data_IF_521117607271
#
_entry.id   IF_521117607271
#
_cell.length_a   1.000
_cell.length_b   1.000
_cell.length_c   1.000
_cell.angle_alpha   90.00
_cell.angle_beta   90.00
_cell.angle_gamma   90.00
#
_symmetry.space_group_name_H-M   'P 1'
#
loop_
_entity.id
_entity.type
_entity.pdbx_description
1 polymer ?
#
# COMPACT_ATOMS: atom_id res chain seq x y z
N UNK A 1 36.15 -26.19 8.36
CA UNK A 1 34.85 -25.60 7.94
C UNK A 1 34.88 -24.02 7.80
N UNK A 2 34.80 -23.40 6.64
CA UNK A 2 35.03 -22.11 6.47
C UNK A 2 33.32 -21.21 7.54
N UNK A 3 33.41 -20.69 8.43
CA UNK A 3 32.24 -19.86 9.29
C UNK A 3 32.23 -18.49 8.39
N UNK A 4 32.85 -17.72 7.86
CA UNK A 4 32.92 -16.52 6.84
C UNK A 4 31.93 -16.86 5.99
N UNK A 5 31.62 -17.69 5.50
CA UNK A 5 30.80 -17.79 4.42
C UNK A 5 29.13 -17.83 5.03
N UNK A 6 29.12 -18.14 6.40
CA UNK A 6 28.36 -18.02 7.04
C UNK A 6 27.54 -17.03 7.48
N UNK A 7 28.45 -16.50 8.43
CA UNK A 7 28.21 -14.95 8.64
C UNK A 7 28.00 -14.06 7.65
N UNK A 8 28.60 -13.64 6.68
CA UNK A 8 27.67 -12.98 5.53
C UNK A 8 26.58 -12.92 4.61
N UNK A 9 26.43 -14.87 4.82
CA UNK A 9 24.75 -15.24 4.44
C UNK A 9 23.85 -14.75 5.49
N UNK A 10 23.96 -14.62 6.51
CA UNK A 10 23.20 -14.45 7.84
C UNK A 10 23.36 -12.92 7.86
N UNK A 11 24.01 -12.11 7.75
CA UNK A 11 23.94 -10.66 7.02
C UNK A 11 23.37 -10.60 5.81
N UNK A 12 23.38 -10.88 5.07
CA UNK A 12 22.64 -10.90 4.08
C UNK A 12 20.98 -11.49 4.01
N UNK A 13 21.04 -12.26 5.49
CA UNK A 13 19.19 -12.48 4.80
C UNK A 13 18.65 -11.80 6.11
N UNK A 14 19.45 -11.24 6.89
CA UNK A 14 18.87 -10.18 7.87
C UNK A 14 18.52 -8.90 6.87
N UNK A 15 19.41 -8.35 6.16
CA UNK A 15 18.92 -7.52 5.65
C UNK A 15 17.65 -7.51 4.76
N UNK A 16 17.25 -8.73 4.09
CA UNK A 16 16.52 -8.81 3.25
C UNK A 16 14.94 -8.94 3.85
N UNK A 17 15.28 -9.55 5.05
CA UNK A 17 14.37 -9.92 5.78
C UNK A 17 13.60 -8.50 6.98
N UNK A 18 14.08 -7.44 6.57
CA UNK A 18 13.33 -6.04 7.54
C UNK A 18 13.34 -5.26 6.21
N UNK A 19 12.08 -4.52 7.17
CA UNK A 19 11.55 -3.05 6.58
C UNK A 19 10.07 -3.57 5.52
N UNK A 20 10.07 -2.56 4.70
CA UNK A 20 8.69 -2.82 4.14
C UNK A 20 8.67 -3.00 2.37
N UNK A 21 7.42 -3.87 2.29
CA UNK A 21 7.74 -4.17 0.51
C UNK A 21 6.57 -4.64 0.20
N UNK A 22 6.24 -5.38 -0.46
CA UNK A 22 5.12 -6.77 -1.42
C UNK A 22 5.18 -7.71 -0.73
N UNK A 23 5.69 -8.45 0.07
CA UNK A 23 5.72 -9.54 0.04
C UNK A 23 4.64 -10.50 0.28
N UNK A 24 3.29 -9.95 0.10
CA UNK A 24 2.25 -10.55 0.10
C UNK A 24 1.77 -10.82 -1.46
N UNK A 25 1.93 -12.30 -1.95
CA UNK A 25 2.05 -12.95 -3.06
C UNK A 25 0.47 -12.38 -3.17
N UNK A 26 -0.50 -12.30 -2.77
CA UNK A 26 -1.77 -12.55 -3.27
C UNK A 26 -2.59 -10.90 -3.60
N UNK A 27 -1.64 -9.97 -3.56
CA UNK A 27 -2.43 -8.09 -4.13
C UNK A 27 -0.59 -7.54 -3.75
N UNK A 28 -0.55 -7.08 -5.39
CA UNK A 28 0.55 -5.92 -5.52
C UNK A 28 0.27 -4.77 -4.72
N UNK A 29 -1.50 -4.64 -4.46
CA UNK A 29 -1.51 -3.39 -3.21
C UNK A 29 -1.13 -3.90 -2.12
N UNK A 30 -0.67 -4.98 -1.50
CA UNK A 30 -0.23 -5.02 0.13
C UNK A 30 1.25 -4.69 0.19
N UNK A 31 1.15 -3.92 1.05
CA UNK A 31 2.36 -3.98 1.68
C UNK A 31 3.22 -4.82 2.95
N UNK A 32 3.63 -4.74 3.12
CA UNK A 32 3.76 -5.72 4.40
C UNK A 32 5.19 -5.33 5.03
N UNK A 33 5.43 -4.99 6.76
CA UNK A 33 6.32 -4.31 7.70
C UNK A 33 7.20 -6.17 8.08
N UNK A 34 8.08 -6.06 7.52
CA UNK A 34 8.75 -7.09 7.97
C UNK A 34 10.18 -6.85 9.04
N UNK A 35 10.35 -7.87 10.10
CA UNK A 35 10.08 -8.63 10.20
C UNK A 35 8.91 -8.85 11.30
N UNK A 36 8.07 -7.82 11.62
CA UNK A 36 6.80 -8.12 12.06
C UNK A 36 5.59 -8.67 11.73
N UNK A 37 5.36 -8.52 10.60
CA UNK A 37 4.06 -9.18 9.74
C UNK A 37 3.47 -8.32 10.19
N UNK A 38 3.20 -6.94 9.77
CA UNK A 38 2.39 -5.94 9.99
C UNK A 38 1.79 -5.70 8.65
N UNK A 39 0.68 -6.31 8.08
CA UNK A 39 -0.02 -6.21 7.01
C UNK A 39 -0.68 -4.86 6.17
N UNK A 40 -0.31 -4.04 5.16
CA UNK A 40 -1.22 -2.79 4.95
C UNK A 40 -1.80 -3.40 3.43
N UNK A 41 -2.99 -3.39 3.41
CA UNK A 41 -3.37 -3.53 1.80
C UNK A 41 -4.48 -2.20 1.41
N UNK A 42 -4.06 -1.80 0.61
CA UNK A 42 -5.11 -0.65 -0.32
C UNK A 42 -5.98 -1.78 -1.21
N UNK A 43 -7.47 -1.46 -1.04
CA UNK A 43 -8.57 -1.65 -1.29
C UNK A 43 -9.31 -0.35 -2.13
N UNK A 44 -9.80 -0.43 -3.47
CA UNK A 44 -10.88 0.31 -4.34
C UNK A 44 -12.15 -0.09 -3.88
N UNK A 45 -13.08 1.14 -3.68
CA UNK A 45 -14.43 1.16 -3.31
C UNK A 45 -15.20 1.87 -4.17
N UNK A 46 -16.26 1.33 -5.14
CA UNK A 46 -17.23 2.01 -5.81
C UNK A 46 -18.49 2.12 -4.86
N UNK A 47 -19.19 3.46 -4.71
CA UNK A 47 -20.17 3.65 -4.08
C UNK A 47 -21.79 3.23 -5.21
N UNK A 48 -21.60 2.49 -5.65
CA UNK A 48 -22.64 1.99 -6.59
C UNK A 48 -23.89 0.79 -6.10
N UNK A 49 -25.29 1.30 -6.28
CA UNK A 49 -25.71 0.48 -6.13
C UNK A 49 -26.10 -1.15 -6.56
N UNK A 50 -25.58 -1.94 -6.01
CA UNK A 50 -26.44 -3.23 -6.88
C UNK A 50 -25.59 -4.00 -7.64
N UNK A 51 -24.10 -3.92 -7.71
CA UNK A 51 -22.89 -4.85 -8.32
C UNK A 51 -22.00 -5.15 -7.14
N UNK A 52 -21.62 -6.39 -7.45
CA UNK A 52 -20.23 -7.05 -6.68
C UNK A 52 -19.04 -6.45 -7.60
N UNK A 53 -18.66 -6.20 -8.93
CA UNK A 53 -17.85 -5.51 -8.85
C UNK A 53 -17.54 -4.35 -8.49
N UNK A 54 -17.79 -3.48 -7.46
CA UNK A 54 -17.94 -2.42 -6.64
C UNK A 54 -16.43 -2.46 -5.91
N UNK A 55 -16.22 -3.13 -5.04
CA UNK A 55 -14.66 -3.53 -4.74
C UNK A 55 -13.94 -4.43 -5.30
N UNK A 56 -12.54 -3.65 -5.40
CA UNK A 56 -11.20 -4.30 -5.48
C UNK A 56 -10.54 -4.75 -4.44
N UNK A 57 -10.11 -5.98 -3.61
CA UNK A 57 -9.38 -6.32 -2.92
C UNK A 57 -7.80 -6.47 -3.13
N UNK A 58 -8.12 -7.34 -4.53
CA UNK A 58 -6.80 -8.12 -4.70
C UNK A 58 -6.34 -7.82 -6.16
N UNK A 59 -5.19 -7.04 -6.23
CA UNK A 59 -5.06 -6.64 -7.90
C UNK A 59 -3.34 -7.54 -8.24
N UNK A 60 -3.69 -8.07 -9.85
CA UNK A 60 -2.31 -8.36 -9.94
C UNK A 60 -2.16 -7.80 -11.17
N UNK A 61 -0.59 -8.15 -11.60
CA UNK A 61 -0.14 -7.55 -12.83
C UNK A 61 -0.84 -8.58 -13.99
N UNK A 62 -0.78 -9.73 -14.16
CA UNK A 62 -1.18 -10.63 -14.83
C UNK A 62 -2.59 -11.19 -14.23
N UNK A 63 -3.83 -11.37 -15.39
CA UNK A 63 -4.80 -12.04 -15.06
C UNK A 63 -4.19 -13.62 -15.95
N UNK A 64 -4.06 -14.57 -14.58
CA UNK A 64 -3.98 -15.66 -15.28
C UNK A 64 -5.31 -15.95 -16.31
N UNK A 65 -5.90 -15.67 -17.48
CA UNK A 65 -7.06 -16.36 -17.87
C UNK A 65 -8.42 -15.89 -17.24
N UNK A 66 -8.43 -15.11 -16.16
CA UNK A 66 -9.81 -14.54 -15.58
C UNK A 66 -10.07 -13.42 -15.64
N UNK A 67 -11.20 -13.21 -16.74
CA UNK A 67 -10.93 -11.70 -16.43
C UNK A 67 -11.40 -10.91 -15.40
N UNK A 68 -10.52 -10.08 -15.20
CA UNK A 68 -10.61 -8.87 -14.26
C UNK A 68 -10.81 -7.79 -14.49
N UNK A 69 -11.78 -6.89 -13.44
CA UNK A 69 -11.97 -5.87 -13.79
C UNK A 69 -10.88 -4.48 -13.62
N UNK A 70 -10.01 -4.42 -13.32
CA UNK A 70 -8.51 -3.79 -13.03
C UNK A 70 -7.59 -4.22 -13.99
N UNK A 71 -6.77 -3.33 -14.75
CA UNK A 71 -5.86 -3.23 -15.46
C UNK A 71 -4.72 -2.66 -14.22
N UNK A 72 -3.57 -3.65 -14.20
CA UNK A 72 -1.87 -2.79 -13.13
C UNK A 72 -1.47 -2.74 -14.33
N UNK A 73 -0.64 -1.76 -14.19
CA UNK A 73 0.74 -1.77 -14.95
C UNK A 73 1.89 -1.42 -14.05
N UNK A 74 2.73 -2.23 -13.58
CA UNK A 74 3.65 -1.96 -12.70
C UNK A 74 4.87 -0.59 -13.66
N UNK A 75 5.39 0.25 -12.84
CA UNK A 75 5.94 1.74 -12.87
C UNK A 75 7.24 1.52 -12.37
N UNK A 76 8.32 2.45 -12.12
CA UNK A 76 9.56 2.38 -10.91
C UNK A 76 9.41 1.62 -9.83
N UNK A 77 10.34 0.63 -9.46
CA UNK A 77 10.58 -0.29 -8.55
C UNK A 77 11.94 -0.28 -8.01
N UNK A 78 12.51 0.44 -6.78
CA UNK A 78 13.64 0.45 -6.04
C UNK A 78 14.23 -1.06 -5.96
N UNK A 79 15.39 -1.82 -5.65
CA UNK A 79 15.42 -3.20 -5.64
C UNK A 79 15.57 -3.28 -4.20
N UNK A 80 15.42 -2.53 -3.14
CA UNK A 80 15.23 -2.41 -1.59
C UNK A 80 14.01 -2.12 -1.45
N UNK A 81 12.71 -2.30 -2.31
CA UNK A 81 11.74 -1.89 -1.99
C UNK A 81 11.14 -0.36 -1.09
N UNK A 82 12.46 0.48 -1.06
CA UNK A 82 12.49 1.75 -0.52
C UNK A 82 11.10 2.61 -1.91
N UNK A 83 10.93 2.32 -2.57
CA UNK A 83 10.26 2.61 -4.10
C UNK A 83 9.58 1.99 -4.63
N UNK A 84 8.01 2.26 -4.93
CA UNK A 84 7.46 1.58 -5.77
C UNK A 84 6.27 2.38 -6.29
N UNK A 85 6.11 2.18 -7.53
CA UNK A 85 5.52 2.71 -8.50
C UNK A 85 4.35 2.03 -9.24
N UNK A 86 2.69 2.39 -9.32
CA UNK A 86 2.02 1.17 -10.08
C UNK A 86 0.84 1.88 -10.60
N UNK A 87 0.43 1.53 -11.76
CA UNK A 87 -0.54 2.17 -12.40
C UNK A 87 -2.14 1.77 -12.31
N UNK A 88 -2.74 1.88 -11.75
CA UNK A 88 -3.90 1.04 -11.64
C UNK A 88 -5.26 1.49 -12.76
N UNK A 89 -6.26 1.34 -13.65
CA UNK A 89 -7.10 1.61 -14.70
C UNK A 89 -7.98 0.45 -13.93
N UNK A 90 -9.16 0.75 -13.09
CA UNK A 90 -10.66 0.42 -13.15
C UNK A 90 -12.04 1.65 -13.01
N UNK A 91 -12.60 0.30 -14.21
CA UNK A 91 -13.59 1.07 -14.10
C UNK A 91 -13.89 2.18 -14.87
N UNK A 92 -12.71 3.08 -15.59
CA UNK A 92 -12.66 4.39 -16.05
C UNK A 92 -12.04 5.62 -15.41
N UNK A 93 -11.28 5.31 -13.99
CA UNK A 93 -10.64 5.98 -13.41
C UNK A 93 -9.36 5.06 -13.57
N UNK A 94 -8.20 5.72 -13.52
CA UNK A 94 -7.45 5.45 -13.52
C UNK A 94 -6.01 6.45 -11.78
N UNK A 95 -5.54 5.61 -11.45
CA UNK A 95 -4.88 5.60 -9.99
C UNK A 95 -3.24 5.87 -10.47
N UNK A 96 -2.65 6.06 -9.93
CA UNK A 96 -0.88 6.35 -9.84
C UNK A 96 -1.08 6.02 -8.58
N UNK A 97 -0.56 4.61 -8.16
CA UNK A 97 -0.15 4.84 -6.49
C UNK A 97 1.30 4.55 -6.71
N UNK A 98 2.29 4.92 -5.54
CA UNK A 98 3.02 5.13 -5.39
C UNK A 98 3.53 4.99 -3.48
N UNK A 99 4.69 4.08 -3.23
CA UNK A 99 4.75 3.68 -1.89
C UNK A 99 6.18 4.11 -1.86
N UNK A 100 6.27 4.54 -0.49
CA UNK A 100 7.90 5.03 -0.45
C UNK A 100 8.36 4.51 1.31
N UNK A 101 9.54 4.53 1.36
CA UNK A 101 10.08 4.42 2.88
C UNK A 101 10.59 5.65 3.11
N UNK A 102 9.97 6.29 4.13
CA UNK A 102 11.21 7.62 5.05
C UNK A 102 11.26 7.14 6.14
N UNK A 103 12.19 7.07 7.34
CA UNK A 103 12.18 7.20 8.52
C UNK A 103 12.07 5.86 9.29
N UNK A 104 11.65 4.59 8.44
CA UNK A 104 11.08 3.19 8.53
C UNK A 104 9.60 3.41 8.64
N UNK A 105 8.95 4.56 8.01
CA UNK A 105 7.87 4.18 7.87
C UNK A 105 7.36 4.46 6.43
N UNK A 106 6.57 4.03 5.91
CA UNK A 106 5.64 3.68 4.98
C UNK A 106 4.70 4.92 4.21
N UNK A 107 5.18 5.63 3.38
CA UNK A 107 4.18 6.91 2.65
C UNK A 107 3.70 6.12 1.58
N UNK A 108 1.98 6.81 1.62
CA UNK A 108 1.41 5.82 0.33
C UNK A 108 0.74 7.10 -0.36
N UNK A 109 1.05 7.63 -1.16
CA UNK A 109 0.46 8.58 -2.46
C UNK A 109 -0.66 8.00 -3.29
N UNK A 110 -1.65 8.11 -3.58
CA UNK A 110 -2.56 7.78 -4.39
C UNK A 110 -2.76 9.14 -5.49
N UNK A 111 -2.52 9.30 -6.26
CA UNK A 111 -2.70 9.94 -7.55
C UNK A 111 -3.76 10.12 -8.45
N UNK A 112 -5.32 10.23 -8.51
CA UNK A 112 -5.82 10.24 -9.62
C UNK A 112 -5.69 10.83 -10.84
N UNK A 113 -5.30 9.92 -12.17
CA UNK A 113 -4.92 10.83 -13.26
C UNK A 113 -6.29 10.96 -13.87
N UNK A 114 -6.70 10.05 -13.99
CA UNK A 114 -8.58 10.34 -14.23
C UNK A 114 -9.73 9.76 -13.57
N UNK A 115 -10.53 10.29 -13.46
CA UNK A 115 -11.49 10.14 -12.72
C UNK A 115 -12.59 9.81 -13.12
N UNK A 116 -13.63 8.35 -13.71
CA UNK A 116 -15.15 8.61 -13.83
C UNK A 116 -15.85 9.25 -13.12
N UNK A 117 -17.29 9.90 -13.81
CA UNK A 117 -18.15 10.50 -12.77
C UNK A 117 -18.51 9.75 -11.56
N UNK A 118 -18.05 8.82 -10.90
CA UNK A 118 -17.66 9.12 -9.21
C UNK A 118 -16.70 8.54 -9.02
N UNK A 119 -16.28 9.45 -8.38
CA UNK A 119 -14.74 9.02 -7.56
C UNK A 119 -14.86 8.29 -6.75
N UNK A 120 -13.97 6.82 -6.64
CA UNK A 120 -13.80 5.86 -5.96
C UNK A 120 -13.19 6.32 -4.49
N UNK A 121 -14.09 5.26 -3.50
CA UNK A 121 -13.21 5.62 -2.04
C UNK A 121 -12.28 4.77 -2.24
N UNK A 122 -11.20 4.94 -1.21
CA UNK A 122 -9.94 4.03 -0.84
C UNK A 122 -10.12 3.31 0.33
N UNK A 123 -10.30 2.48 0.57
CA UNK A 123 -10.24 1.51 1.95
C UNK A 123 -9.09 0.96 2.66
N UNK A 124 -8.37 1.45 3.57
CA UNK A 124 -6.75 0.76 4.32
C UNK A 124 -7.20 -0.47 5.21
N UNK A 125 -6.90 -1.53 5.17
CA UNK A 125 -7.10 -2.44 5.28
C UNK A 125 -5.63 -3.19 6.15
N UNK A 126 -5.87 -3.03 7.88
CA UNK A 126 -4.48 -3.41 8.00
C UNK A 126 -4.49 -4.70 9.01
N UNK A 127 -4.22 -5.17 9.04
CA UNK A 127 -3.91 -7.16 9.88
C UNK A 127 -2.39 -7.20 9.92
N UNK A 128 -2.40 -8.26 11.39
CA UNK A 128 -1.10 -9.20 11.58
C UNK A 128 -1.20 -10.39 10.66
N UNK A 129 -0.26 -10.76 9.72
CA UNK A 129 -0.24 -12.34 9.10
C UNK A 129 0.55 -13.28 10.10
N UNK A 130 0.45 -14.30 9.42
CA UNK A 130 1.29 -15.50 9.72
C UNK A 130 0.76 -15.33 11.16
N UNK A 131 -0.10 -15.09 11.79
CA UNK A 131 -0.50 -15.80 13.66
C UNK A 131 0.59 -14.70 14.36
N UNK A 132 0.93 -13.82 14.02
CA UNK A 132 2.10 -12.89 14.68
C UNK A 132 0.94 -12.20 15.39
N UNK A 133 1.43 -12.22 16.37
CA UNK A 133 0.88 -11.18 18.10
C UNK A 133 0.99 -9.64 17.40
N UNK A 134 0.23 -8.88 17.67
CA UNK A 134 0.48 -6.95 17.47
C UNK A 134 -1.14 -6.62 18.01
N UNK A 135 -1.17 -5.05 18.53
CA UNK A 135 -1.97 -4.35 18.72
C UNK A 135 -2.23 -3.10 17.49
N UNK A 136 -2.98 -2.76 16.52
CA UNK A 136 -3.49 -2.04 16.10
C UNK A 136 -4.04 -1.12 16.85
N UNK A 137 -3.89 -0.15 16.56
CA UNK A 137 -3.91 1.47 17.44
C UNK A 137 -4.65 2.48 16.51
N UNK A 138 -5.44 2.81 15.71
CA UNK A 138 -5.84 4.06 14.76
C UNK A 138 -6.32 5.06 15.69
N UNK A 139 -4.81 6.16 15.51
CA UNK A 139 -5.03 7.55 16.01
C UNK A 139 -5.49 8.28 14.37
N UNK A 140 -6.32 8.89 15.22
CA UNK A 140 -7.35 10.23 14.29
C UNK A 140 -6.65 11.45 14.62
N UNK A 141 -5.95 12.24 14.16
CA UNK A 141 -5.28 13.11 13.92
C UNK A 141 -4.22 14.00 13.66
N UNK A 142 -3.82 14.52 13.41
CA UNK A 142 -2.79 15.10 12.39
C UNK A 142 -1.70 15.39 13.48
N UNK A 143 -0.78 14.17 13.71
CA UNK A 143 0.70 14.88 13.97
C UNK A 143 1.21 15.55 13.59
N UNK A 144 1.71 16.69 14.22
CA UNK A 144 2.02 18.23 13.77
C UNK A 144 3.79 18.37 13.94
N UNK A 145 4.11 17.11 14.32
CA UNK A 145 5.66 16.88 14.24
C UNK A 145 6.65 17.12 13.67
N UNK A 146 6.09 16.91 12.07
CA UNK A 146 6.76 17.37 11.25
C UNK A 146 6.50 19.15 10.33
N UNK A 147 7.41 20.04 10.63
CA UNK A 147 7.47 21.52 10.05
C UNK A 147 6.95 21.52 8.49
N UNK A 148 7.43 20.56 7.72
CA UNK A 148 6.61 21.00 6.16
C UNK A 148 5.86 20.84 6.14
N UNK A 149 4.77 20.18 6.43
CA UNK A 149 3.49 19.98 6.56
C UNK A 149 2.19 21.29 6.32
N UNK A 150 2.75 22.07 7.04
CA UNK A 150 2.77 23.19 8.36
C UNK A 150 1.71 24.49 6.69
N UNK A 151 2.41 24.48 6.01
CA UNK A 151 1.98 25.86 4.78
C UNK A 151 0.95 25.17 3.75
N UNK A 152 -0.01 24.06 3.68
CA UNK A 152 -0.92 23.83 2.89
C UNK A 152 -2.42 23.64 3.74
N UNK A 153 -2.65 23.73 4.68
CA UNK A 153 -3.70 23.61 5.64
C UNK A 153 -5.09 24.04 5.77
N UNK A 154 -5.71 24.24 5.12
CA UNK A 154 -7.02 25.31 5.29
C UNK A 154 -7.79 23.61 5.52
N UNK A 155 -8.83 23.70 6.78
CA UNK A 155 -10.03 22.96 7.12
C UNK A 155 -10.89 23.81 6.59
N UNK A 156 -11.92 22.88 5.63
CA UNK A 156 -13.05 23.06 5.34
C UNK A 156 -14.01 22.61 5.72
N UNK A 157 -14.31 22.03 6.87
CA UNK A 157 -15.34 21.60 6.89
C UNK A 157 -15.48 21.43 8.88
N UNK A 158 -16.22 21.92 9.11
CA UNK A 158 -16.51 21.97 10.70
C UNK A 158 -18.02 21.13 10.83
N UNK A 159 -18.07 20.19 11.65
CA UNK A 159 -19.54 19.64 11.61
C UNK A 159 -19.63 20.49 13.04
N UNK A 160 -21.28 20.36 13.34
CA UNK A 160 -22.26 21.17 14.32
C UNK A 160 -22.19 19.83 15.12
N UNK A 161 -22.03 20.43 16.59
CA UNK A 161 -22.38 19.46 17.56
C UNK A 161 -23.71 18.73 17.57
#
# INVERSE_FOLDING_TARGET
>A
MNNKTTDEYIAVQHNLTTGWGTFDSRSVFNHVLLPEGLSLHLCFSRRTHGNSDNYIKEAFISSRGAARPETITPGMHAYNASYTELTCDWQGSVFKIESAVVDKEIVLLITPIKVANTTPGVVLEVGMLWNREGTIKTFRGIDCSNPSIQKNYHPKYQYPD
#
